data_IF_741306710494
#
_entry.id   IF_741306710494
#
_cell.length_a   1.000
_cell.length_b   1.000
_cell.length_c   1.000
_cell.angle_alpha   90.00
_cell.angle_beta   90.00
_cell.angle_gamma   90.00
#
_symmetry.space_group_name_H-M   'P 1'
#
loop_
_entity.id
_entity.type
_entity.pdbx_description
1 polymer ?
#
# COMPACT_ATOMS: atom_id res chain seq x y z
N UNK A 1 0.70 -24.81 -9.07
CA UNK A 1 0.24 -22.76 -8.75
C UNK A 1 1.37 -22.76 -7.88
N UNK A 2 2.40 -21.61 -8.47
CA UNK A 2 3.72 -21.59 -7.76
C UNK A 2 3.00 -20.70 -6.46
N UNK A 3 3.64 -20.78 -5.36
CA UNK A 3 3.20 -19.93 -4.28
C UNK A 3 3.84 -18.41 -4.41
N UNK A 4 2.90 -17.60 -3.89
CA UNK A 4 3.70 -16.30 -3.51
C UNK A 4 4.64 -16.00 -2.46
N UNK A 5 5.81 -15.53 -3.04
CA UNK A 5 7.08 -15.09 -2.31
C UNK A 5 6.05 -14.49 -0.78
N UNK A 6 6.76 -14.44 0.48
CA UNK A 6 6.17 -14.21 1.59
C UNK A 6 6.56 -13.18 1.78
N UNK A 7 7.45 -12.72 1.66
CA UNK A 7 7.95 -10.74 1.69
C UNK A 7 6.95 -10.30 0.87
N UNK A 8 6.54 -10.56 -0.27
CA UNK A 8 5.47 -9.61 -1.01
C UNK A 8 3.95 -10.01 -0.37
N UNK A 9 3.65 -10.78 0.71
CA UNK A 9 2.19 -11.29 0.73
C UNK A 9 2.26 -10.35 2.42
N UNK A 10 4.02 -10.19 3.19
CA UNK A 10 4.10 -9.08 4.21
C UNK A 10 3.98 -7.67 3.94
N UNK A 11 4.54 -7.50 2.94
CA UNK A 11 4.47 -6.14 2.47
C UNK A 11 2.82 -5.03 2.40
N UNK A 12 1.68 -6.74 1.82
CA UNK A 12 0.24 -5.76 1.75
C UNK A 12 -0.35 -5.51 2.81
N UNK A 13 -1.11 -4.32 2.91
CA UNK A 13 -1.82 -4.15 3.34
C UNK A 13 -3.38 -4.01 2.93
N UNK A 14 -4.17 -3.97 3.74
CA UNK A 14 -6.09 -3.53 3.14
C UNK A 14 -6.41 -2.25 3.59
N UNK A 15 -7.06 -1.39 2.88
CA UNK A 15 -6.73 -0.33 3.30
C UNK A 15 -8.92 -0.53 2.81
N UNK A 16 -9.28 0.49 4.32
CA UNK A 16 -10.62 0.56 4.49
C UNK A 16 -10.98 1.78 4.74
N UNK A 17 -12.15 2.27 4.35
CA UNK A 17 -12.82 3.90 3.90
C UNK A 17 -13.80 3.42 5.00
N UNK A 18 -14.33 4.52 5.92
CA UNK A 18 -15.40 4.50 6.37
C UNK A 18 -16.62 5.68 5.98
N UNK A 19 -17.77 5.65 6.05
CA UNK A 19 -18.53 6.54 5.87
C UNK A 19 -19.26 6.92 7.22
N UNK A 20 -19.51 8.18 7.56
CA UNK A 20 -20.10 9.25 8.95
C UNK A 20 -20.63 8.36 9.65
N UNK A 21 -21.68 7.20 9.30
CA UNK A 21 -22.22 6.04 9.97
C UNK A 21 -21.46 4.71 10.15
N UNK A 22 -19.91 5.22 10.05
CA UNK A 22 -19.11 3.97 10.68
C UNK A 22 -19.28 2.13 9.77
N UNK A 23 -20.06 2.21 8.64
CA UNK A 23 -20.15 1.52 7.52
C UNK A 23 -18.95 1.51 6.92
N UNK A 24 -18.81 0.15 6.57
CA UNK A 24 -17.29 0.12 5.67
C UNK A 24 -17.91 0.43 4.13
N UNK A 25 -17.60 1.67 3.51
CA UNK A 25 -17.75 2.03 2.27
C UNK A 25 -16.72 1.49 1.00
N UNK A 26 -15.68 1.28 1.35
CA UNK A 26 -14.77 0.75 0.20
C UNK A 26 -13.89 -0.04 1.08
N UNK A 27 -13.19 -0.89 0.23
CA UNK A 27 -11.52 -1.98 0.51
C UNK A 27 -10.70 -1.58 -0.77
N UNK A 28 -9.92 -1.49 -0.38
CA UNK A 28 -8.94 -1.18 -1.10
C UNK A 28 -7.36 -1.91 -1.09
N UNK A 29 -6.33 -1.96 -1.65
CA UNK A 29 -5.20 -2.57 -1.60
C UNK A 29 -4.17 -1.42 -1.52
N UNK A 30 -3.08 -1.56 -0.70
CA UNK A 30 -2.04 -0.85 -0.49
C UNK A 30 -0.63 -2.20 -0.24
N UNK A 31 0.92 -1.65 -0.75
CA UNK A 31 1.89 -2.06 -0.19
C UNK A 31 3.16 -1.33 -0.04
N UNK A 32 3.66 -1.50 1.18
CA UNK A 32 4.78 -1.05 1.35
C UNK A 32 6.20 -1.29 0.64
N UNK A 33 6.43 0.11 -0.02
CA UNK A 33 7.96 -0.10 -0.27
C UNK A 33 8.88 0.79 0.94
N UNK A 34 10.25 0.27 0.62
CA UNK A 34 11.26 0.97 1.81
C UNK A 34 12.30 1.26 0.64
N UNK A 35 12.68 2.68 0.95
CA UNK A 35 13.65 3.28 0.01
C UNK A 35 14.95 3.52 0.92
N UNK A 36 15.66 3.03 0.35
CA UNK A 36 17.31 3.05 1.51
C UNK A 36 17.55 4.75 1.76
N UNK A 37 18.07 4.86 2.83
CA UNK A 37 18.85 6.07 2.98
C UNK A 37 20.57 6.10 2.65
N UNK A 38 20.12 6.76 1.37
CA UNK A 38 21.49 6.94 0.70
C UNK A 38 22.52 7.66 1.51
N UNK A 39 22.70 7.98 2.67
CA UNK A 39 23.50 8.65 3.33
C UNK A 39 23.85 7.47 4.64
N UNK A 40 22.47 6.62 4.79
CA UNK A 40 22.63 5.74 6.39
C UNK A 40 22.19 4.11 5.90
N UNK A 41 22.74 3.27 4.87
CA UNK A 41 21.88 1.83 4.28
C UNK A 41 21.79 1.11 5.50
N UNK A 42 21.92 1.48 6.66
CA UNK A 42 20.77 0.52 7.75
C UNK A 42 19.32 1.82 8.14
N UNK A 43 18.96 2.53 7.31
CA UNK A 43 17.77 3.12 7.26
C UNK A 43 17.04 3.07 5.86
N UNK A 44 15.80 2.72 6.37
CA UNK A 44 14.79 2.79 5.61
C UNK A 44 13.52 3.77 5.37
N UNK A 45 13.16 4.76 4.40
CA UNK A 45 12.00 5.17 4.84
C UNK A 45 10.76 4.80 4.25
N UNK A 46 10.12 4.30 4.93
CA UNK A 46 8.84 3.61 4.61
C UNK A 46 7.89 4.43 4.29
N UNK A 47 6.85 3.54 2.65
CA UNK A 47 5.52 4.14 2.34
C UNK A 47 4.67 3.40 1.94
N UNK A 48 3.39 3.61 1.96
CA UNK A 48 2.60 2.75 1.67
C UNK A 48 2.05 3.37 0.29
N UNK A 49 1.69 2.59 -1.02
CA UNK A 49 1.62 2.79 -2.17
C UNK A 49 0.38 2.15 -2.32
N UNK A 50 -0.39 3.07 -2.65
CA UNK A 50 -1.82 2.43 -3.32
C UNK A 50 -2.20 3.52 -4.70
N UNK A 51 -3.69 3.13 -5.10
CA UNK A 51 -4.15 3.87 -6.12
C UNK A 51 -4.72 5.24 -5.46
N UNK A 52 -4.88 6.18 -6.08
CA UNK A 52 -5.10 7.62 -5.47
C UNK A 52 -6.59 7.25 -5.59
N UNK A 53 -7.55 6.98 -6.15
CA UNK A 53 -8.99 6.46 -6.12
C UNK A 53 -9.40 6.08 -4.57
N UNK A 54 -8.03 4.91 -4.05
CA UNK A 54 -8.83 4.43 -2.83
C UNK A 54 -9.02 5.70 -1.81
N UNK A 55 -8.31 6.65 -1.86
CA UNK A 55 -8.07 7.96 -0.69
C UNK A 55 -8.77 8.88 -1.32
N UNK A 56 -9.94 9.03 -2.25
CA UNK A 56 -10.59 9.85 -3.25
C UNK A 56 -11.87 9.98 -2.51
N UNK A 57 -12.99 10.58 -2.04
CA UNK A 57 -14.59 10.59 -1.83
C UNK A 57 -15.06 10.33 -3.14
N UNK A 58 -16.27 9.46 -3.42
CA UNK A 58 -16.35 8.55 -3.98
C UNK A 58 -17.02 9.68 -5.66
N UNK A 59 -17.14 10.84 -5.24
CA UNK A 59 -16.77 11.73 -6.41
C UNK A 59 -16.10 12.13 -7.09
N UNK A 60 -15.10 11.55 -6.71
CA UNK A 60 -13.29 11.81 -7.08
C UNK A 60 -12.91 13.38 -6.76
N UNK A 61 -13.55 14.09 -6.23
CA UNK A 61 -13.65 15.83 -5.96
C UNK A 61 -12.55 15.90 -4.94
N UNK A 62 -12.26 15.58 -4.22
CA UNK A 62 -11.74 15.31 -2.78
C UNK A 62 -11.08 14.23 -2.26
N UNK A 63 -10.03 14.39 -0.96
CA UNK A 63 -9.47 13.60 -0.48
C UNK A 63 -9.99 13.34 1.04
N UNK A 64 -10.28 12.10 1.18
CA UNK A 64 -10.18 11.48 2.40
C UNK A 64 -9.64 11.94 3.88
N UNK A 65 -9.82 12.84 4.59
CA UNK A 65 -9.58 12.92 5.74
C UNK A 65 -8.46 11.69 6.61
N UNK A 66 -9.23 10.61 6.65
CA UNK A 66 -8.17 9.49 7.38
C UNK A 66 -8.41 7.99 5.99
N UNK A 67 -7.93 7.07 6.37
CA UNK A 67 -8.15 5.77 6.14
C UNK A 67 -7.88 5.18 7.28
N UNK A 68 -8.07 3.87 7.00
CA UNK A 68 -7.80 2.63 8.33
C UNK A 68 -7.70 1.33 7.81
N UNK A 69 -6.10 1.52 7.96
CA UNK A 69 -5.05 0.12 7.69
C UNK A 69 -5.35 -1.25 8.10
N UNK A 70 -5.56 -2.26 7.87
CA UNK A 70 -5.52 -3.69 8.63
C UNK A 70 -4.12 -4.31 8.03
N UNK A 71 -3.74 -4.98 8.83
CA UNK A 71 -2.62 -5.60 9.10
C UNK A 71 -2.86 -6.51 10.04
N UNK A 72 -1.99 -7.44 9.54
CA UNK A 72 -1.86 -8.69 10.28
C UNK A 72 -0.60 -8.34 11.65
N UNK A 73 -0.82 -9.42 13.06
CA UNK A 73 -0.30 -8.66 14.06
C UNK A 73 0.33 -9.91 14.45
N UNK A 74 1.38 -9.51 15.15
CA UNK A 74 2.84 -10.92 15.48
C UNK A 74 2.16 -11.79 16.38
N UNK A 75 1.11 -11.87 16.88
CA UNK A 75 0.28 -12.81 17.35
C UNK A 75 -0.19 -13.47 16.26
N UNK A 76 -0.33 -13.29 15.21
CA UNK A 76 -1.25 -14.14 14.12
C UNK A 76 -2.76 -13.65 14.05
N UNK A 77 -3.09 -12.33 14.74
CA UNK A 77 -3.95 -12.27 14.19
C UNK A 77 -4.44 -11.02 13.04
N UNK A 78 -5.21 -9.79 13.45
CA UNK A 78 -5.37 -8.81 12.67
C UNK A 78 -5.59 -7.49 13.65
N UNK A 79 -5.27 -6.62 12.95
CA UNK A 79 -5.59 -5.39 13.69
C UNK A 79 -5.92 -4.22 12.74
N UNK A 80 -6.51 -3.17 13.26
CA UNK A 80 -6.71 -2.20 12.18
C UNK A 80 -6.72 -0.80 12.83
N UNK A 81 -5.71 0.56 12.49
CA UNK A 81 -5.30 1.53 13.19
C UNK A 81 -6.00 2.81 11.90
N UNK A 82 -6.15 3.62 12.29
CA UNK A 82 -6.29 4.97 11.47
C UNK A 82 -5.18 5.84 11.02
N UNK A 83 -5.21 5.92 9.76
CA UNK A 83 -3.88 7.07 9.21
C UNK A 83 -4.76 8.18 8.61
N UNK A 84 -4.02 9.57 9.36
CA UNK A 84 -4.47 10.88 8.87
C UNK A 84 -4.28 11.12 7.24
N UNK A 85 -4.70 11.77 6.63
CA UNK A 85 -3.86 12.16 5.11
C UNK A 85 -4.28 13.64 5.06
N UNK A 86 -2.68 14.24 4.52
CA UNK A 86 -2.50 15.24 4.89
C UNK A 86 -1.37 15.65 3.58
N UNK A 87 -2.17 16.22 2.63
CA UNK A 87 -1.88 16.82 0.84
C UNK A 87 -0.64 17.84 1.05
N UNK A 88 -1.00 18.64 2.10
CA UNK A 88 -0.49 20.04 2.24
C UNK A 88 0.05 19.98 3.79
N UNK A 89 1.13 20.83 4.15
CA UNK A 89 1.49 21.36 5.23
C UNK A 89 2.82 20.94 5.95
N UNK A 90 2.99 21.00 7.19
CA UNK A 90 4.66 20.73 7.63
C UNK A 90 4.39 19.28 8.06
N UNK A 91 3.08 18.77 8.02
CA UNK A 91 2.68 17.11 8.58
C UNK A 91 2.16 16.14 7.14
N UNK A 92 2.43 16.83 6.05
CA UNK A 92 2.42 16.10 4.49
C UNK A 92 2.63 14.76 4.59
N UNK A 93 2.06 14.08 4.57
CA UNK A 93 2.52 12.71 4.45
C UNK A 93 1.60 12.12 2.98
N UNK A 94 1.06 12.45 2.11
CA UNK A 94 0.59 12.45 1.15
C UNK A 94 0.99 12.52 -0.49
N UNK A 95 1.75 12.12 -0.98
CA UNK A 95 2.52 12.26 -2.25
C UNK A 95 1.27 12.10 -3.22
N UNK A 96 1.48 12.68 -4.49
CA UNK A 96 0.63 12.41 -5.81
C UNK A 96 1.55 12.91 -6.92
N UNK A 97 1.34 11.76 -7.81
CA UNK A 97 1.83 12.15 -9.23
C UNK A 97 1.52 13.36 -9.85
N UNK A 98 2.54 14.19 -10.21
CA UNK A 98 2.10 16.01 -10.99
C UNK A 98 1.14 15.36 -12.77
N UNK A 99 0.94 14.39 -13.02
CA UNK A 99 0.43 13.85 -14.00
C UNK A 99 -1.00 13.57 -13.14
N UNK A 100 -2.16 14.37 -13.24
CA UNK A 100 -3.69 13.75 -12.66
C UNK A 100 -4.27 12.66 -13.78
N UNK A 101 -3.82 12.22 -14.58
CA UNK A 101 -4.19 11.25 -15.08
C UNK A 101 -3.98 9.63 -14.23
N UNK A 102 -2.66 9.80 -13.54
CA UNK A 102 -2.00 8.73 -13.07
C UNK A 102 -2.85 8.53 -11.56
N UNK A 103 -3.36 7.03 -11.43
CA UNK A 103 -3.77 6.75 -10.50
C UNK A 103 -2.74 6.56 -9.62
N UNK A 104 -1.98 7.14 -8.90
CA UNK A 104 -0.89 6.61 -7.91
C UNK A 104 -1.31 7.82 -6.58
N UNK A 105 -0.50 7.10 -5.34
CA UNK A 105 -0.75 8.11 -3.76
C UNK A 105 0.56 7.34 -3.59
N UNK A 106 1.27 8.06 -2.51
CA UNK A 106 2.19 7.28 -2.29
C UNK A 106 1.87 7.99 -0.16
N UNK A 107 1.67 7.26 0.18
CA UNK A 107 1.55 7.65 2.26
C UNK A 107 2.65 7.15 2.91
N UNK A 108 3.71 8.37 3.41
CA UNK A 108 4.66 7.97 4.13
C UNK A 108 3.95 7.61 5.71
N UNK A 109 4.28 6.30 6.31
CA UNK A 109 3.90 5.70 7.42
C UNK A 109 4.69 4.40 7.33
N UNK A 110 4.88 4.79 8.76
CA UNK A 110 5.82 3.06 9.38
C UNK A 110 5.07 2.46 10.52
N UNK A 111 4.20 1.34 10.20
CA UNK A 111 3.37 0.67 11.23
C UNK A 111 4.32 0.33 12.55
N UNK A 112 3.60 0.22 13.70
CA UNK A 112 4.03 -0.48 15.08
C UNK A 112 4.62 -1.95 14.67
N UNK A 113 6.20 -1.79 14.21
CA UNK A 113 6.87 -3.13 14.19
C UNK A 113 6.76 -4.06 15.69
N UNK A 114 6.62 -3.39 16.51
CA UNK A 114 6.49 -4.02 17.22
C UNK A 114 4.43 -4.88 18.01
N UNK A 115 3.94 -4.35 16.79
CA UNK A 115 2.34 -4.90 17.05
C UNK A 115 2.01 -5.34 15.77
N UNK A 116 2.42 -5.12 14.98
CA UNK A 116 2.27 -5.45 13.45
C UNK A 116 3.18 -6.72 12.58
N UNK A 117 3.03 -7.60 12.33
CA UNK A 117 3.62 -8.15 11.47
C UNK A 117 3.38 -8.13 9.96
N UNK A 118 4.61 -7.08 9.69
CA UNK A 118 4.49 -6.67 8.19
C UNK A 118 6.29 -6.49 7.92
N UNK A 119 6.07 -6.19 5.98
CA UNK A 119 7.32 -5.82 5.72
C UNK A 119 7.19 -4.91 4.50
N UNK A 120 8.08 -4.48 3.96
CA UNK A 120 8.14 -3.66 2.95
C UNK A 120 9.06 -4.47 1.50
N UNK A 121 8.85 -3.63 0.38
CA UNK A 121 9.64 -4.09 -0.90
C UNK A 121 10.40 -3.03 -1.23
N UNK A 122 11.90 -3.77 -1.16
CA UNK A 122 12.92 -2.41 -1.29
C UNK A 122 12.31 -1.87 -2.83
N UNK A 123 12.76 -0.47 -2.74
CA UNK A 123 12.42 0.18 -4.05
C UNK A 123 13.41 -0.54 -5.32
N UNK A 124 14.31 -0.92 -5.60
CA UNK A 124 15.10 -1.75 -6.51
C UNK A 124 14.36 -2.91 -7.16
N UNK A 125 12.95 -3.39 -6.26
CA UNK A 125 12.35 -4.56 -6.75
C UNK A 125 11.14 -3.48 -7.98
N UNK A 126 11.54 -2.12 -7.70
CA UNK A 126 10.32 -1.44 -9.30
C UNK A 126 11.11 -1.36 -10.26
N UNK A 127 10.41 -1.95 -11.31
CA UNK A 127 10.85 -2.21 -12.87
C UNK A 127 10.55 -0.81 -13.13
N UNK A 128 11.05 -0.57 -14.34
CA UNK A 128 11.45 0.18 -15.39
C UNK A 128 10.90 -0.03 -16.59
N UNK A 129 10.54 0.51 -17.53
CA UNK A 129 9.60 0.28 -18.91
C UNK A 129 11.51 -0.77 -19.05
N UNK A 130 12.46 -0.24 -19.45
CA UNK A 130 13.72 -0.75 -19.87
C UNK A 130 14.48 -1.88 -19.22
N UNK A 131 13.80 -2.16 -18.37
CA UNK A 131 13.75 -3.64 -17.66
C UNK A 131 12.91 -4.47 -17.95
N UNK A 132 11.82 -4.13 -18.54
CA UNK A 132 11.11 -5.07 -18.75
C UNK A 132 11.95 -6.17 -20.35
N UNK A 133 12.45 -5.37 -21.10
CA UNK A 133 13.06 -5.52 -22.04
C UNK A 133 14.14 -6.55 -21.43
N UNK A 134 15.08 -6.25 -20.44
CA UNK A 134 16.15 -6.85 -19.81
C UNK A 134 15.92 -8.34 -19.30
N UNK A 135 14.30 -7.97 -18.28
CA UNK A 135 14.01 -9.12 -17.51
C UNK A 135 13.02 -10.11 -18.68
N UNK A 136 12.70 -9.93 -19.94
CA UNK A 136 11.91 -10.48 -21.01
C UNK A 136 10.38 -10.88 -20.51
N UNK A 137 10.04 -9.36 -20.12
CA UNK A 137 8.77 -9.45 -19.58
C UNK A 137 7.73 -8.81 -20.62
N UNK A 138 6.99 -9.91 -21.36
CA UNK A 138 6.27 -9.92 -22.40
C UNK A 138 5.31 -10.28 -22.12
N UNK A 139 3.92 -9.96 -23.16
CA UNK A 139 2.93 -10.81 -23.48
C UNK A 139 3.11 -12.46 -23.54
N UNK A 140 2.09 -13.16 -21.98
CA UNK A 140 2.54 -14.34 -21.92
C UNK A 140 3.40 -15.00 -20.42
N UNK A 141 4.14 -13.79 -19.75
CA UNK A 141 4.37 -14.25 -18.82
C UNK A 141 3.88 -13.88 -17.71
N UNK A 142 4.44 -14.68 -16.59
CA UNK A 142 3.74 -15.31 -15.77
C UNK A 142 3.28 -13.92 -14.47
N UNK A 143 2.06 -13.75 -14.27
CA UNK A 143 1.69 -12.87 -13.45
C UNK A 143 1.46 -13.70 -11.81
N UNK A 144 1.54 -13.19 -10.61
CA UNK A 144 0.46 -13.05 -9.54
C UNK A 144 0.30 -12.18 -9.02
N UNK A 145 -0.66 -11.73 -8.45
CA UNK A 145 -1.29 -10.22 -7.33
C UNK A 145 -1.38 -11.26 -6.74
N UNK A 146 -1.86 -10.10 -5.74
CA UNK A 146 -2.12 -10.21 -4.01
C UNK A 146 -2.72 -9.24 -3.60
N UNK A 147 -4.12 -9.36 -2.86
CA UNK A 147 -4.92 -7.71 -2.51
C UNK A 147 -6.02 -8.59 -1.63
N UNK A 148 -6.61 -7.30 -1.27
CA UNK A 148 -8.06 -7.77 -0.64
C UNK A 148 -8.60 -8.14 -2.06
N UNK A 149 -9.60 -9.39 -1.86
CA UNK A 149 -10.88 -9.82 -2.69
C UNK A 149 -11.29 -9.31 -1.65
N UNK A 150 -12.71 -8.25 -1.75
CA UNK A 150 -13.75 -8.36 -1.61
C UNK A 150 -14.69 -9.46 -1.22
N UNK A 151 -15.26 -10.06 -2.24
CA UNK A 151 -15.80 -11.29 -2.47
C UNK A 151 -15.07 -12.67 -1.55
N UNK A 152 -14.37 -12.87 -1.37
CA UNK A 152 -13.41 -13.53 -0.55
C UNK A 152 -12.78 -12.93 0.39
N UNK A 153 -13.17 -12.79 2.02
CA UNK A 153 -12.88 -12.52 2.76
C UNK A 153 -12.06 -13.48 3.62
N UNK A 154 -11.14 -14.04 3.61
CA UNK A 154 -10.32 -15.19 4.42
C UNK A 154 -10.95 -15.79 5.18
N UNK A 155 -11.85 -16.44 5.58
CA UNK A 155 -12.30 -17.64 6.34
C UNK A 155 -11.06 -17.89 6.64
N UNK A 156 -11.03 -17.66 8.68
CA UNK A 156 -9.95 -18.59 9.24
C UNK A 156 -10.23 -20.44 9.20
#
# INVERSE_FOLDING_TARGET
VRAIPIEVKKSVAFIYTFEEKKNLSKGGTGFFIGEQNSQNPDQYSVSLVTAKHVIQTDDAKSFLPEISLRLNTIDGGSNMFKVALNLVGNDKNVFLHEDPTVDLAVITILPDKEKYDFSFLESELLTTKEDFEKLNISEGSDVFFTGLFIPFYGRK
#
